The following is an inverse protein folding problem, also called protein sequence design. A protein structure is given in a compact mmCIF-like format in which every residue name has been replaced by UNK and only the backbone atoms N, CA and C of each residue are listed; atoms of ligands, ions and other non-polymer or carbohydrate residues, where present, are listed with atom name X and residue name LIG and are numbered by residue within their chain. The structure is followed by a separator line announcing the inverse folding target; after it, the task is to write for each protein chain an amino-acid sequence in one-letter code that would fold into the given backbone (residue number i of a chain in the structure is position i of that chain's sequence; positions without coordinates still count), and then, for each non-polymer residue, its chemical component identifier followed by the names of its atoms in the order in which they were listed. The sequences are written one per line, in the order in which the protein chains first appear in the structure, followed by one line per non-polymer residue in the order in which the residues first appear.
data_IF_419658197456
#
_entry.id   IF_419658197456
#
_cell.length_a   1.000
_cell.length_b   1.000
_cell.length_c   1.000
_cell.angle_alpha   90.00
_cell.angle_beta   90.00
_cell.angle_gamma   90.00
#
_symmetry.space_group_name_H-M   'P 1'
#
loop_
_entity.id
_entity.type
_entity.pdbx_description
1 polymer ?
#
# COMPACT_ATOMS: atom_id res chain seq x y z
N UNK A 1 -2.97 12.76 -13.69
CA UNK A 1 -2.54 12.25 -15.39
C UNK A 1 -2.48 10.86 -15.45
N UNK A 2 -3.53 10.08 -16.02
CA UNK A 2 -3.33 9.11 -16.63
C UNK A 2 -3.14 8.84 -17.88
N UNK A 3 -1.78 7.93 -17.86
CA UNK A 3 -1.53 7.19 -19.27
C UNK A 3 -1.75 6.01 -19.42
N UNK A 4 -1.46 5.29 -20.92
CA UNK A 4 -1.77 3.92 -21.22
C UNK A 4 -0.55 3.45 -21.57
N UNK A 5 0.12 3.02 -21.55
CA UNK A 5 1.32 2.13 -21.91
C UNK A 5 0.62 0.59 -22.34
N UNK A 6 1.33 0.19 -24.00
CA UNK A 6 0.59 -1.09 -24.54
C UNK A 6 2.62 -2.04 -23.90
N UNK A 7 2.06 -3.35 -23.53
CA UNK A 7 3.72 -3.79 -23.55
C UNK A 7 3.15 -5.56 -23.69
N UNK A 8 3.54 -6.26 -24.82
CA UNK A 8 3.22 -7.56 -24.66
C UNK A 8 1.59 -7.28 -25.02
N UNK A 9 1.17 -7.14 -26.07
CA UNK A 9 -0.43 -6.99 -26.31
C UNK A 9 -1.26 -6.71 -24.96
N UNK A 10 -0.98 -6.13 -23.95
CA UNK A 10 -1.80 -5.93 -22.46
C UNK A 10 -1.26 -4.23 -22.50
N UNK A 11 -2.59 -3.92 -21.63
CA UNK A 11 -2.57 -2.39 -21.51
C UNK A 11 -2.17 -1.77 -20.01
N UNK A 12 -1.25 -1.33 -19.70
CA UNK A 12 -0.69 -0.69 -18.45
C UNK A 12 -1.46 0.94 -18.27
N UNK A 13 -2.42 1.05 -17.54
CA UNK A 13 -2.87 1.93 -17.09
C UNK A 13 -1.96 2.31 -16.04
N UNK A 14 -1.11 3.97 -15.97
CA UNK A 14 -0.27 4.87 -14.61
C UNK A 14 -1.29 5.65 -14.45
N UNK A 15 -1.43 5.56 -13.26
CA UNK A 15 -1.94 7.37 -12.60
C UNK A 15 -1.26 7.66 -11.37
N UNK A 16 -0.72 8.93 -12.03
CA UNK A 16 0.14 10.26 -11.50
C UNK A 16 -0.81 11.19 -10.64
N UNK A 17 -0.97 11.37 -9.91
CA UNK A 17 -1.07 12.17 -9.08
C UNK A 17 -0.14 13.04 -8.03
N UNK A 18 0.09 14.54 -7.36
CA UNK A 18 0.65 15.17 -6.48
C UNK A 18 0.20 14.40 -5.20
N UNK A 19 1.43 14.47 -4.14
CA UNK A 19 0.78 13.42 -3.01
C UNK A 19 0.76 12.01 -2.97
N UNK A 20 0.30 11.33 -3.79
CA UNK A 20 -0.06 9.46 -4.29
C UNK A 20 0.94 9.30 -4.71
N UNK A 21 1.22 7.83 -4.19
CA UNK A 21 2.12 7.34 -4.87
C UNK A 21 2.05 6.55 -6.48
N UNK A 22 2.58 6.41 -7.41
CA UNK A 22 2.50 6.25 -8.65
C UNK A 22 1.55 5.15 -8.45
N UNK A 23 0.30 4.43 -9.17
CA UNK A 23 -0.42 3.34 -9.47
C UNK A 23 -0.69 3.23 -10.64
N UNK A 24 -0.11 1.63 -10.78
CA UNK A 24 -0.15 0.76 -11.60
C UNK A 24 -0.84 -0.33 -12.29
N UNK A 25 -1.85 -0.31 -13.13
CA UNK A 25 -2.56 -1.67 -13.13
C UNK A 25 -2.12 -2.25 -14.41
N UNK A 26 -2.04 -3.40 -14.97
CA UNK A 26 -2.38 -4.11 -16.64
C UNK A 26 -3.88 -4.83 -16.77
N UNK A 27 -4.37 -4.69 -17.88
CA UNK A 27 -5.44 -4.76 -18.04
C UNK A 27 -5.43 -5.46 -19.88
N UNK A 28 -6.34 -6.44 -20.01
CA UNK A 28 -6.75 -6.93 -21.55
C UNK A 28 -7.14 -6.14 -22.29
N UNK A 29 -7.75 -5.06 -22.42
CA UNK A 29 -8.58 -4.22 -23.31
C UNK A 29 -8.25 -2.59 -22.46
N UNK A 30 -7.70 -1.81 -23.62
CA UNK A 30 -8.27 -0.55 -23.88
C UNK A 30 -8.93 0.11 -22.73
N UNK A 31 -10.21 -0.58 -23.58
CA UNK A 31 -11.45 0.76 -22.89
C UNK A 31 -11.98 0.73 -21.52
N UNK A 32 -11.29 -0.55 -20.58
CA UNK A 32 -11.46 -1.22 -19.36
C UNK A 32 -10.36 -0.52 -18.67
N UNK A 33 -9.17 -0.75 -18.95
CA UNK A 33 -7.17 0.67 -18.58
C UNK A 33 -8.38 2.02 -18.72
N UNK A 34 -9.07 2.79 -19.51
CA UNK A 34 -9.36 4.08 -19.94
C UNK A 34 -10.29 4.52 -18.43
N UNK A 35 -11.57 3.28 -18.57
CA UNK A 35 -12.69 3.58 -17.38
C UNK A 35 -11.69 3.73 -15.85
N UNK A 36 -10.94 2.58 -15.80
CA UNK A 36 -10.08 1.87 -14.44
C UNK A 36 -9.90 3.60 -14.39
N UNK A 37 -8.78 4.32 -15.23
CA UNK A 37 -7.99 5.28 -14.60
C UNK A 37 -8.74 6.41 -14.21
N UNK A 38 -10.02 6.95 -14.95
CA UNK A 38 -10.68 7.60 -14.68
C UNK A 38 -11.50 7.73 -13.33
N UNK A 39 -11.93 6.16 -13.09
CA UNK A 39 -12.44 5.72 -11.83
C UNK A 39 -11.44 5.78 -10.15
N UNK A 40 -10.03 5.53 -10.82
CA UNK A 40 -9.21 5.97 -9.84
C UNK A 40 -8.76 7.68 -9.46
N UNK A 41 -8.94 8.21 -10.84
CA UNK A 41 -8.61 9.22 -10.15
C UNK A 41 -9.62 10.28 -9.93
N UNK A 42 -11.01 9.73 -9.66
CA UNK A 42 -12.53 9.91 -8.97
C UNK A 42 -11.83 10.00 -7.89
N UNK A 43 -11.30 8.23 -7.17
CA UNK A 43 -10.97 8.02 -5.62
C UNK A 43 -10.31 9.21 -5.01
N UNK A 44 -8.69 9.15 -6.04
CA UNK A 44 -7.73 9.86 -5.42
C UNK A 44 -8.32 11.37 -5.24
N UNK A 45 -9.52 12.27 -5.95
CA UNK A 45 -9.78 13.29 -5.63
C UNK A 45 -10.86 13.24 -4.27
N UNK A 46 -11.98 12.34 -4.20
CA UNK A 46 -12.67 12.43 -3.13
C UNK A 46 -11.66 11.91 -1.70
N UNK A 47 -10.41 11.59 -1.98
CA UNK A 47 -10.06 11.18 -0.90
C UNK A 47 -10.09 9.39 -0.18
N UNK A 48 -10.74 8.92 -1.02
CA UNK A 48 -11.05 7.29 -0.49
C UNK A 48 -10.18 6.69 -1.15
N UNK A 49 -9.34 7.16 -1.94
CA UNK A 49 -7.87 6.41 -2.95
C UNK A 49 -6.64 6.00 -0.92
N UNK A 50 -7.33 4.92 -0.23
CA UNK A 50 -5.98 4.50 0.29
C UNK A 50 -5.11 3.55 -0.67
N UNK A 51 -3.89 3.73 -0.96
CA UNK A 51 -2.80 3.02 -1.51
C UNK A 51 -3.17 1.11 -0.66
N UNK A 52 -3.35 0.60 -1.16
CA UNK A 52 -3.40 -1.12 -0.70
C UNK A 52 -2.00 -1.35 0.41
N UNK A 53 -1.95 -0.48 1.41
CA UNK A 53 -0.80 -0.63 2.22
C UNK A 53 -0.31 -1.91 2.35
N UNK A 54 0.14 -2.51 1.56
CA UNK A 54 0.94 -3.90 1.93
C UNK A 54 1.65 -3.78 3.07
N UNK A 55 1.73 -2.98 4.12
CA UNK A 55 2.21 -3.22 5.01
C UNK A 55 1.64 -4.41 6.33
N UNK A 56 3.26 -5.17 5.63
CA UNK A 56 3.32 -6.77 6.52
C UNK A 56 2.99 -6.61 8.12
N UNK A 57 2.25 -7.67 8.34
CA UNK A 57 2.15 -7.37 9.96
C UNK A 57 3.34 -7.24 10.86
N UNK A 58 4.70 -7.35 10.04
CA UNK A 58 5.75 -7.88 10.50
C UNK A 58 6.38 -6.48 10.46
N UNK A 59 6.03 -5.55 9.53
CA UNK A 59 5.98 -3.93 9.37
C UNK A 59 5.37 -3.33 10.03
N UNK A 60 4.10 -3.60 11.01
CA UNK A 60 3.39 -2.87 11.26
C UNK A 60 3.95 -3.52 12.95
N UNK A 61 4.15 -4.59 13.46
CA UNK A 61 4.98 -5.07 14.65
C UNK A 61 5.98 -3.65 14.89
N UNK A 62 7.02 -4.20 14.04
CA UNK A 62 7.96 -2.78 13.86
C UNK A 62 7.81 -0.93 14.20
N UNK A 63 6.71 -0.99 13.41
CA UNK A 63 6.48 0.78 14.37
C UNK A 63 5.85 0.57 15.38
N UNK A 64 5.27 -0.58 15.43
CA UNK A 64 4.89 -0.68 17.10
C UNK A 64 5.86 -0.81 17.79
N UNK A 65 6.73 -1.71 17.95
CA UNK A 65 8.17 -1.38 18.53
C UNK A 65 8.74 -0.06 19.20
N UNK A 66 8.62 0.77 17.72
CA UNK A 66 9.85 1.66 17.56
C UNK A 66 8.80 3.36 18.51
N UNK A 67 7.49 2.85 18.34
CA UNK A 67 6.23 4.32 18.46
C UNK A 67 5.99 4.08 20.14
N UNK A 68 5.57 2.69 20.33
CA UNK A 68 4.83 2.93 21.62
C UNK A 68 5.79 2.08 22.34
N UNK A 69 6.54 0.91 22.15
CA UNK A 69 7.10 0.54 23.13
C UNK A 69 8.18 1.63 23.66
N UNK A 70 9.09 2.65 23.22
CA UNK A 70 9.60 3.34 24.03
C UNK A 70 8.93 4.36 24.70
N UNK A 71 7.87 4.24 24.95
CA UNK A 71 6.98 5.26 25.69
C UNK A 71 6.65 4.68 26.86
N UNK A 72 6.55 3.44 27.12
CA UNK A 72 6.24 2.78 28.20
C UNK A 72 7.48 2.61 29.37
N UNK A 73 6.96 2.92 30.51
CA UNK A 73 7.89 3.04 31.19
C UNK A 73 8.11 1.65 31.46
N UNK A 74 9.69 1.12 31.51
CA UNK A 74 9.93 -0.59 31.48
C UNK A 74 9.73 -0.67 30.58
N UNK A 75 10.34 -1.28 29.40
CA UNK A 75 10.25 -2.01 28.15
C UNK A 75 10.42 -3.18 28.63
N UNK A 76 9.40 -3.69 28.78
CA UNK A 76 8.54 -5.23 29.02
C UNK A 76 9.49 -6.60 28.44
N UNK A 77 10.68 -7.00 28.65
CA UNK A 77 11.12 -8.02 27.99
C UNK A 77 10.14 -8.97 27.18
N UNK A 78 8.66 -8.94 27.90
CA UNK A 78 7.86 -9.82 27.60
C UNK A 78 7.09 -9.52 26.17
N UNK A 79 7.37 -7.99 26.33
CA UNK A 79 6.15 -7.19 24.72
C UNK A 79 7.31 -7.31 24.19
N UNK A 80 8.75 -7.62 24.32
CA UNK A 80 9.17 -7.72 22.76
C UNK A 80 9.32 -8.99 22.44
N UNK A 81 9.00 -10.00 23.50
CA UNK A 81 8.90 -11.47 23.28
C UNK A 81 7.84 -11.97 22.59
N UNK A 82 6.81 -11.23 22.98
CA UNK A 82 5.30 -11.20 21.98
C UNK A 82 5.60 -10.97 20.31
N UNK A 83 6.02 -9.31 20.39
CA UNK A 83 6.31 -9.08 19.12
C UNK A 83 7.45 -10.18 18.12
N UNK A 84 7.96 -10.72 19.14
CA UNK A 84 9.36 -11.46 18.19
C UNK A 84 8.05 -12.89 18.20
N UNK A 85 7.50 -13.23 18.83
CA UNK A 85 6.63 -14.95 18.70
C UNK A 85 5.68 -14.10 17.44
N UNK A 86 5.02 -13.38 17.50
CA UNK A 86 4.18 -12.57 16.42
C UNK A 86 4.77 -12.71 15.01
N UNK A 87 5.86 -12.29 14.89
CA UNK A 87 6.34 -11.82 13.81
C UNK A 87 7.09 -13.15 13.13
N UNK A 88 7.14 -14.09 14.05
CA UNK A 88 7.99 -15.62 13.55
C UNK A 88 6.21 -16.69 13.15
N UNK A 89 5.31 -16.01 13.63
CA UNK A 89 3.80 -16.67 13.09
C UNK A 89 3.19 -16.18 11.92
N UNK A 90 3.62 -14.98 11.78
CA UNK A 90 3.13 -14.05 10.73
C UNK A 90 4.34 -13.83 9.26
N UNK A 91 5.43 -14.76 9.27
CA UNK A 91 6.33 -14.81 8.70
C UNK A 91 6.43 -15.27 7.58
#
# INVERSE_FOLDING_TARGET
MGSIRVRQGRYQANVRRKGYAPVTKTFTSREVAKRWIKSTEIAIEKGEYSPRVSTTVGEMLDRYKLICLATHKGADVSEQYRIKLLKNYFG
#
